data_IF_656179233295
#
_entry.id   IF_656179233295
#
_cell.length_a   1.000
_cell.length_b   1.000
_cell.length_c   1.000
_cell.angle_alpha   90.00
_cell.angle_beta   90.00
_cell.angle_gamma   90.00
#
_symmetry.space_group_name_H-M   'P 1'
#
loop_
_entity.id
_entity.type
_entity.pdbx_description
1 polymer ?
#
# COMPACT_ATOMS: atom_id res chain seq x y z
N UNK A 1 18.50 -5.18 3.15
CA UNK A 1 19.16 -3.69 2.49
C UNK A 1 20.13 -2.85 3.88
N UNK A 2 21.33 -2.63 2.84
CA UNK A 2 22.08 -1.71 2.86
C UNK A 2 22.23 -0.02 2.74
N UNK A 3 21.89 0.47 3.18
CA UNK A 3 21.90 2.38 2.65
C UNK A 3 22.95 3.18 3.69
N UNK A 4 23.18 3.64 3.37
CA UNK A 4 24.66 4.94 3.44
C UNK A 4 23.06 5.92 4.77
N UNK A 5 23.89 6.54 5.73
CA UNK A 5 23.11 7.92 6.35
C UNK A 5 22.48 8.71 5.13
N UNK A 6 23.44 9.17 4.89
CA UNK A 6 23.04 10.09 3.68
C UNK A 6 21.91 9.87 2.37
N UNK A 7 21.85 8.73 2.69
CA UNK A 7 20.41 8.41 1.31
C UNK A 7 19.50 8.54 2.21
N UNK A 8 19.40 8.56 2.85
CA UNK A 8 17.92 8.51 4.21
C UNK A 8 17.78 10.15 4.12
N UNK A 9 16.61 10.32 4.01
CA UNK A 9 16.28 11.80 4.17
C UNK A 9 14.75 11.43 5.19
N UNK A 10 14.99 11.92 6.68
CA UNK A 10 13.44 11.97 7.13
C UNK A 10 12.64 12.62 6.63
N UNK A 11 11.26 12.45 6.80
CA UNK A 11 10.09 13.34 6.28
C UNK A 11 9.15 12.97 7.39
N UNK A 12 8.02 14.03 7.28
CA UNK A 12 6.86 13.74 7.84
C UNK A 12 5.37 12.70 7.77
N UNK A 13 6.21 11.34 7.35
CA UNK A 13 5.37 10.40 7.75
C UNK A 13 5.84 9.66 5.55
N UNK A 14 5.22 8.68 5.61
CA UNK A 14 5.57 8.47 4.20
C UNK A 14 5.17 8.68 2.79
N UNK A 15 3.58 9.57 3.12
CA UNK A 15 3.25 9.77 2.23
C UNK A 15 3.93 11.58 1.80
N UNK A 16 5.19 12.49 2.18
CA UNK A 16 5.95 13.17 2.50
C UNK A 16 6.54 13.01 1.72
N UNK A 17 7.25 11.27 2.15
CA UNK A 17 8.25 10.65 1.58
C UNK A 17 8.04 9.85 -0.25
N UNK A 18 6.77 10.01 -0.25
CA UNK A 18 6.34 9.57 -1.70
C UNK A 18 5.87 10.49 -2.49
N UNK A 19 5.79 11.59 -2.01
CA UNK A 19 5.44 12.88 -2.67
C UNK A 19 6.75 13.74 -3.17
N UNK A 20 7.76 13.74 -2.17
CA UNK A 20 9.21 14.02 -2.74
C UNK A 20 10.00 13.59 -3.40
N UNK A 21 9.99 11.68 -3.53
CA UNK A 21 10.60 11.29 -4.17
C UNK A 21 9.60 11.32 -5.75
N UNK A 22 8.66 11.48 -5.83
CA UNK A 22 7.72 11.75 -7.22
C UNK A 22 8.18 12.88 -7.90
N UNK A 23 8.30 13.92 -7.11
CA UNK A 23 8.65 15.52 -7.47
C UNK A 23 10.34 15.09 -7.65
N UNK A 24 10.74 14.47 -7.13
CA UNK A 24 12.39 14.11 -7.79
C UNK A 24 12.79 13.64 -9.37
N UNK A 25 11.61 12.96 -10.10
CA UNK A 25 11.92 11.92 -10.69
C UNK A 25 10.56 12.22 -12.18
N UNK A 26 9.63 13.24 -11.17
CA UNK A 26 8.97 13.56 -13.06
C UNK A 26 8.76 15.16 -12.66
N UNK A 27 7.89 15.31 -13.77
CA UNK A 27 7.77 16.61 -13.90
C UNK A 27 6.22 16.53 -14.26
N UNK A 28 5.05 17.82 -14.11
CA UNK A 28 3.79 18.00 -14.66
C UNK A 28 3.75 17.60 -15.66
N UNK A 29 2.31 16.38 -16.58
CA UNK A 29 2.59 15.61 -17.79
C UNK A 29 2.92 14.78 -17.85
N UNK A 30 4.14 14.10 -16.96
CA UNK A 30 4.62 12.97 -17.35
C UNK A 30 3.54 12.02 -17.01
N UNK A 31 3.90 10.60 -17.34
CA UNK A 31 3.28 9.34 -17.37
C UNK A 31 4.07 8.85 -15.55
N UNK A 32 3.34 8.23 -14.94
CA UNK A 32 3.67 7.02 -13.73
C UNK A 32 3.15 5.46 -14.09
N UNK A 33 3.92 4.98 -13.72
CA UNK A 33 3.25 3.62 -13.73
C UNK A 33 2.48 3.14 -12.20
N UNK A 34 1.82 2.68 -12.19
CA UNK A 34 0.79 1.84 -11.00
C UNK A 34 0.21 0.79 -11.16
N UNK A 35 0.15 0.10 -10.06
CA UNK A 35 -0.56 -0.68 -9.94
C UNK A 35 -2.08 -0.92 -10.06
N UNK A 36 -2.99 -1.65 -10.72
CA UNK A 36 -4.15 -2.32 -10.48
C UNK A 36 -4.63 -3.49 -10.23
N UNK A 37 -5.42 -3.17 -8.89
CA UNK A 37 -5.49 -1.87 -8.33
C UNK A 37 -4.64 -1.57 -7.90
N UNK A 38 -4.76 0.02 -7.11
CA UNK A 38 -3.63 0.69 -6.37
C UNK A 38 -4.21 1.64 -5.14
N UNK A 39 -3.08 1.96 -4.47
CA UNK A 39 -3.72 2.77 -3.19
C UNK A 39 -3.94 4.08 -3.92
N UNK A 40 -5.16 4.12 -3.18
CA UNK A 40 -6.19 5.60 -3.44
C UNK A 40 -5.14 6.63 -3.64
N UNK A 41 -4.54 6.92 -2.28
CA UNK A 41 -3.09 8.22 -2.43
C UNK A 41 -2.30 8.51 -3.11
N UNK A 42 -2.19 7.07 -4.34
CA UNK A 42 -1.06 7.55 -5.24
C UNK A 42 -1.88 8.59 -5.83
N UNK A 43 -2.88 7.55 -6.56
CA UNK A 43 -3.77 8.45 -7.58
C UNK A 43 -4.07 9.82 -7.32
N UNK A 44 -4.52 10.21 -6.32
CA UNK A 44 -4.65 11.52 -5.86
C UNK A 44 -3.51 12.22 -5.81
N UNK A 45 -1.97 12.12 -5.26
CA UNK A 45 -0.95 12.67 -5.19
C UNK A 45 -0.56 12.69 -7.09
N UNK A 46 -0.78 12.26 -8.07
CA UNK A 46 -0.39 12.17 -9.34
C UNK A 46 -1.56 12.97 -10.10
N UNK A 47 -2.38 12.96 -9.98
CA UNK A 47 -3.99 13.98 -9.56
C UNK A 47 -2.71 15.42 -9.67
N UNK A 48 -3.01 15.55 -8.80
CA UNK A 48 -2.49 16.44 -8.09
C UNK A 48 -1.25 16.86 -8.67
N UNK A 49 -0.28 16.36 -8.76
CA UNK A 49 0.74 16.71 -9.54
C UNK A 49 0.72 17.35 -11.11
N UNK A 50 -0.18 17.16 -11.51
CA UNK A 50 -0.67 16.94 -12.84
C UNK A 50 -0.24 15.40 -13.66
N UNK A 51 0.45 14.96 -13.13
CA UNK A 51 1.09 13.54 -13.55
C UNK A 51 0.30 12.56 -14.18
N UNK A 52 0.01 11.74 -15.26
CA UNK A 52 -1.15 10.16 -15.82
C UNK A 52 -0.59 9.25 -14.79
N UNK A 53 -1.81 8.51 -14.93
CA UNK A 53 -1.30 7.01 -14.03
C UNK A 53 -1.62 6.24 -15.26
N UNK A 54 -0.56 5.58 -15.37
CA UNK A 54 -0.36 4.35 -16.39
C UNK A 54 -0.78 3.02 -15.19
N UNK A 55 -1.80 2.34 -15.36
CA UNK A 55 -2.28 1.02 -14.78
C UNK A 55 -1.75 -0.08 -15.37
N UNK A 56 -1.25 -0.86 -14.46
CA UNK A 56 -0.63 -2.47 -15.04
C UNK A 56 -1.27 -3.43 -13.87
N UNK A 57 -1.85 -4.41 -14.60
CA UNK A 57 -2.64 -5.32 -13.91
C UNK A 57 -1.60 -6.15 -12.61
N UNK A 58 -1.92 -6.62 -11.71
CA UNK A 58 -1.80 -6.67 -10.54
C UNK A 58 -2.21 -8.09 -9.63
N UNK A 59 -1.82 -8.93 -9.79
CA UNK A 59 -2.03 -10.52 -9.26
C UNK A 59 -1.94 -10.10 -7.37
N UNK A 60 -2.94 -11.07 -7.13
CA UNK A 60 -3.15 -11.08 -5.52
C UNK A 60 -2.21 -11.70 -4.59
N UNK A 61 -1.23 -12.73 -5.24
CA UNK A 61 -0.38 -13.53 -5.24
C UNK A 61 0.95 -13.32 -5.00
N UNK A 62 1.30 -12.43 -6.19
CA UNK A 62 2.09 -12.50 -6.97
C UNK A 62 2.92 -10.93 -7.19
N UNK A 63 1.58 -10.10 -7.37
CA UNK A 63 2.25 -8.57 -7.66
C UNK A 63 2.07 -8.17 -9.19
N UNK A 64 2.65 -6.99 -9.38
CA UNK A 64 2.67 -6.58 -10.61
C UNK A 64 2.86 -7.59 -11.88
N UNK A 65 2.05 -7.42 -12.85
CA UNK A 65 2.36 -8.70 -13.98
C UNK A 65 3.59 -7.54 -15.01
N UNK A 66 4.40 -8.52 -14.58
CA UNK A 66 5.99 -8.07 -15.30
C UNK A 66 6.05 -7.88 -16.58
N UNK A 67 5.06 -8.79 -17.56
CA UNK A 67 5.09 -8.58 -19.17
C UNK A 67 4.37 -7.68 -19.63
N UNK A 68 3.24 -7.11 -18.90
CA UNK A 68 2.42 -6.21 -18.96
C UNK A 68 3.05 -4.29 -18.55
N UNK A 69 3.65 -4.80 -17.57
CA UNK A 69 4.53 -3.78 -17.35
C UNK A 69 5.60 -3.26 -18.38
N UNK A 70 6.22 -4.21 -18.98
CA UNK A 70 7.22 -3.76 -19.81
C UNK A 70 6.32 -3.56 -21.15
N UNK A 71 5.41 -3.91 -21.70
CA UNK A 71 4.55 -3.45 -22.61
C UNK A 71 4.17 -1.82 -22.49
N UNK A 72 3.75 -1.73 -20.90
CA UNK A 72 3.56 -0.53 -20.78
C UNK A 72 4.41 0.46 -20.71
N UNK A 73 5.52 0.35 -20.42
CA UNK A 73 6.94 1.14 -20.47
C UNK A 73 7.04 1.57 -22.20
N UNK A 74 7.23 0.47 -22.98
CA UNK A 74 7.21 0.21 -24.33
C UNK A 74 6.33 1.66 -25.20
N UNK A 75 4.91 1.48 -24.69
CA UNK A 75 3.57 1.64 -25.13
C UNK A 75 3.85 3.26 -24.75
N UNK A 76 3.85 3.61 -23.72
CA UNK A 76 3.63 5.26 -23.14
C UNK A 76 4.88 6.01 -22.09
N UNK A 77 6.11 5.22 -22.16
CA UNK A 77 7.74 5.81 -21.77
C UNK A 77 7.70 6.94 -20.92
N UNK A 78 7.31 5.84 -19.44
CA UNK A 78 6.57 6.37 -18.28
C UNK A 78 8.03 6.96 -17.65
N UNK A 79 8.04 7.99 -16.40
CA UNK A 79 8.88 8.68 -16.10
C UNK A 79 9.06 7.74 -14.56
N UNK A 80 8.61 7.24 -14.33
CA UNK A 80 8.70 6.37 -12.69
C UNK A 80 7.68 5.66 -12.86
N UNK A 81 8.24 4.35 -12.05
CA UNK A 81 6.50 3.61 -11.57
C UNK A 81 6.54 3.84 -9.87
N UNK A 82 5.56 3.55 -9.18
CA UNK A 82 5.19 3.68 -7.66
C UNK A 82 4.45 2.16 -7.93
N UNK A 83 5.00 1.64 -6.99
CA UNK A 83 4.47 0.34 -6.60
C UNK A 83 4.75 -0.21 -5.31
N UNK A 84 3.67 -0.93 -4.43
CA UNK A 84 3.75 -1.56 -3.44
C UNK A 84 4.50 -3.26 -3.43
N UNK A 85 5.97 -3.40 -3.43
CA UNK A 85 5.94 -4.96 -3.41
C UNK A 85 5.63 -5.66 -2.26
N UNK A 86 5.32 -5.37 -1.37
CA UNK A 86 5.16 -6.33 -0.04
C UNK A 86 3.85 -5.86 0.68
N UNK A 87 2.49 -6.58 0.90
CA UNK A 87 1.58 -6.57 1.49
C UNK A 87 0.35 -5.42 1.24
N UNK A 88 0.52 -5.10 -0.48
CA UNK A 88 0.38 -4.37 -1.28
C UNK A 88 -1.62 -3.86 -0.55
N UNK A 89 -1.74 -3.11 -1.06
CA UNK A 89 -3.21 -1.88 -0.60
C UNK A 89 -3.81 -1.55 -1.98
N UNK A 90 -5.03 -2.25 -2.13
CA UNK A 90 -5.59 -2.84 -1.23
C UNK A 90 -5.63 -4.69 -1.23
N UNK A 91 -4.65 -4.97 -2.38
CA UNK A 91 -4.82 -6.60 -2.72
C UNK A 91 -4.25 -7.83 -1.62
N UNK A 92 -3.05 -6.73 -0.63
CA UNK A 92 -2.27 -7.53 0.31
C UNK A 92 -1.41 -8.49 0.06
N UNK A 93 -1.23 -8.13 -1.83
CA UNK A 93 -0.09 -8.81 -2.26
C UNK A 93 1.28 -8.94 -1.33
N UNK A 94 2.03 -10.13 -1.33
CA UNK A 94 3.08 -9.83 -1.24
C UNK A 94 4.12 -10.54 -2.68
N UNK A 95 4.91 -9.51 -3.53
CA UNK A 95 5.41 -9.87 -4.60
C UNK A 95 6.58 -11.00 -4.24
N UNK A 96 7.24 -12.07 -4.90
CA UNK A 96 8.02 -13.20 -4.33
C UNK A 96 9.29 -12.72 -4.75
N UNK A 97 10.50 -12.91 -3.76
CA UNK A 97 11.73 -12.10 -3.79
C UNK A 97 12.21 -12.25 -5.36
N UNK A 98 12.11 -13.65 -5.73
CA UNK A 98 12.75 -13.71 -7.71
C UNK A 98 11.89 -12.73 -8.14
N UNK A 99 10.86 -12.50 -8.19
CA UNK A 99 10.10 -11.43 -9.14
C UNK A 99 10.50 -10.13 -8.53
N UNK A 100 10.71 -9.52 -7.26
CA UNK A 100 11.35 -8.32 -7.13
C UNK A 100 12.34 -8.14 -7.77
N UNK A 101 13.49 -9.24 -7.67
CA UNK A 101 14.95 -8.97 -8.31
C UNK A 101 14.48 -8.59 -10.21
N UNK A 102 13.63 -9.40 -10.48
CA UNK A 102 13.31 -9.17 -11.73
C UNK A 102 13.01 -7.94 -12.56
N UNK A 103 11.88 -7.37 -11.43
CA UNK A 103 11.35 -6.38 -11.61
C UNK A 103 12.27 -4.99 -11.65
N UNK A 104 13.44 -5.17 -10.46
CA UNK A 104 14.40 -4.31 -10.35
C UNK A 104 15.17 -4.47 -11.65
N UNK A 105 15.72 -5.49 -12.29
CA UNK A 105 16.34 -5.52 -13.33
C UNK A 105 15.69 -5.15 -14.37
N UNK A 106 14.50 -5.67 -14.70
CA UNK A 106 13.46 -4.55 -15.76
C UNK A 106 13.46 -3.20 -15.78
N UNK A 107 13.36 -3.10 -14.40
CA UNK A 107 13.13 -1.22 -14.63
C UNK A 107 14.93 -0.48 -14.61
N UNK A 108 15.74 -1.20 -14.34
CA UNK A 108 17.13 -0.75 -14.94
C UNK A 108 17.85 -0.32 -16.15
N UNK A 109 17.09 -1.66 -16.69
CA UNK A 109 17.14 -1.98 -18.24
C UNK A 109 16.36 -0.92 -19.26
N UNK A 110 15.84 0.13 -18.83
CA UNK A 110 15.13 1.05 -19.14
C UNK A 110 15.36 2.17 -17.84
N UNK A 111 16.03 2.16 -17.31
CA UNK A 111 16.29 3.40 -16.82
C UNK A 111 15.38 4.03 -16.19
N UNK A 112 14.19 3.41 -15.45
CA UNK A 112 13.34 3.74 -14.90
C UNK A 112 13.68 3.39 -13.44
N UNK A 113 13.25 4.59 -12.39
CA UNK A 113 12.91 5.15 -11.14
C UNK A 113 11.81 3.91 -11.00
N UNK A 114 12.01 3.28 -9.53
CA UNK A 114 11.08 2.42 -9.04
C UNK A 114 11.10 3.48 -7.33
N UNK A 115 9.60 4.07 -7.26
CA UNK A 115 9.05 4.37 -6.34
C UNK A 115 8.38 3.62 -5.33
N UNK A 116 9.09 2.61 -4.24
CA UNK A 116 8.74 1.36 -3.74
C UNK A 116 7.92 2.37 -2.34
N UNK A 117 6.96 1.98 -2.30
CA UNK A 117 5.97 2.53 -1.08
C UNK A 117 6.11 0.80 -0.02
N UNK A 118 6.66 0.92 1.01
CA UNK A 118 6.89 -0.62 2.25
C UNK A 118 6.54 0.01 3.05
N UNK A 119 5.41 0.31 3.48
CA UNK A 119 4.86 1.09 4.83
C UNK A 119 4.62 -0.07 5.38
N UNK A 120 4.12 -1.33 4.83
CA UNK A 120 3.63 -2.38 5.77
C UNK A 120 4.37 -3.59 5.51
N UNK A 121 5.83 -3.22 5.35
CA UNK A 121 6.88 -4.55 5.19
C UNK A 121 6.92 -5.36 6.80
N UNK A 122 7.18 -4.32 7.83
CA UNK A 122 6.97 -4.75 8.97
C UNK A 122 5.72 -5.48 9.90
N UNK A 123 4.88 -5.88 9.36
CA UNK A 123 3.65 -6.61 9.55
C UNK A 123 3.53 -7.82 8.85
N UNK A 124 4.66 -8.44 8.89
CA UNK A 124 4.28 -10.16 8.16
C UNK A 124 3.97 -10.98 9.50
N UNK A 125 3.28 -11.93 8.62
CA UNK A 125 2.59 -12.48 9.23
C UNK A 125 3.53 -13.83 9.80
N UNK A 126 4.76 -14.12 8.65
CA UNK A 126 5.50 -15.46 8.68
C UNK A 126 6.86 -15.69 9.24
N UNK A 127 7.90 -16.35 9.25
CA UNK A 127 8.77 -16.40 9.92
C UNK A 127 9.62 -14.88 9.87
N UNK A 128 9.79 -14.38 8.15
CA UNK A 128 11.08 -13.76 8.29
C UNK A 128 10.38 -12.52 7.54
N UNK A 129 11.12 -11.07 7.89
CA UNK A 129 10.68 -10.04 7.43
C UNK A 129 10.51 -10.22 5.19
N UNK A 130 9.86 -9.84 4.62
CA UNK A 130 10.12 -9.87 3.41
C UNK A 130 11.61 -8.84 3.27
N UNK A 131 12.57 -9.37 2.05
CA UNK A 131 13.11 -8.33 1.39
C UNK A 131 12.53 -6.92 0.57
N UNK A 132 12.80 -5.76 0.62
CA UNK A 132 12.02 -4.52 -0.04
C UNK A 132 12.90 -4.91 -1.63
N UNK A 133 12.51 -4.58 -3.09
CA UNK A 133 12.77 -4.50 -3.89
C UNK A 133 14.51 -3.67 -3.80
N UNK A 134 14.56 -2.20 -2.94
CA UNK A 134 15.36 -1.77 -2.68
C UNK A 134 16.91 -2.85 -2.74
N UNK A 135 17.01 -3.89 -1.86
CA UNK A 135 17.57 -4.74 -1.58
C UNK A 135 18.20 -5.29 -2.68
N UNK A 136 17.39 -5.51 -3.76
CA UNK A 136 18.01 -5.73 -5.28
C UNK A 136 18.81 -4.51 -5.99
N UNK A 137 18.72 -3.38 -5.26
CA UNK A 137 18.92 -2.20 -6.55
C UNK A 137 20.57 -1.84 -6.57
N UNK A 138 21.13 -2.35 -7.89
CA UNK A 138 22.35 -1.88 -7.46
C UNK A 138 22.81 -0.69 -8.50
N UNK A 139 21.62 0.11 -8.99
CA UNK A 139 21.46 1.33 -9.90
C UNK A 139 21.46 2.55 -8.99
N UNK A 140 20.95 2.76 -7.64
CA UNK A 140 20.54 3.51 -6.85
C UNK A 140 19.16 4.35 -7.82
N UNK A 141 18.33 3.28 -8.28
CA UNK A 141 17.39 4.18 -8.85
C UNK A 141 16.09 3.71 -8.07
N UNK A 142 15.89 2.91 -7.15
CA UNK A 142 14.94 1.91 -6.24
C UNK A 142 15.11 3.47 -4.84
N UNK A 143 14.33 4.37 -4.86
CA UNK A 143 13.58 5.40 -3.63
C UNK A 143 12.59 4.62 -3.04
N UNK A 144 13.26 3.87 -1.96
CA UNK A 144 12.48 2.98 -1.26
C UNK A 144 11.88 4.37 0.01
N UNK A 145 10.55 4.02 0.37
CA UNK A 145 9.54 5.00 1.07
C UNK A 145 8.80 4.62 2.26
N UNK A 146 9.23 4.60 3.48
CA UNK A 146 8.35 3.84 4.70
C UNK A 146 8.11 4.85 5.77
N UNK A 147 7.45 4.37 7.08
CA UNK A 147 7.12 5.37 8.32
C UNK A 147 7.11 4.30 9.50
N UNK A 148 6.87 4.98 10.32
CA UNK A 148 6.87 3.82 11.83
C UNK A 148 5.15 4.29 12.13
N UNK A 149 4.59 5.06 11.12
CA UNK A 149 2.95 5.04 11.30
C UNK A 149 2.23 4.16 11.33
N UNK A 150 2.55 2.80 10.30
CA UNK A 150 1.65 1.49 9.89
C UNK A 150 2.23 0.53 11.61
N UNK A 151 3.51 0.57 11.73
CA UNK A 151 4.27 -0.29 13.06
C UNK A 151 4.67 -0.26 14.37
N UNK A 152 4.38 1.37 14.80
CA UNK A 152 4.74 2.12 15.35
C UNK A 152 3.14 3.22 15.99
N UNK A 153 3.44 4.10 15.55
CA UNK A 153 2.69 5.32 16.02
C UNK A 153 2.53 5.99 15.12
N UNK A 154 1.30 6.38 14.55
CA UNK A 154 0.92 7.41 13.45
C UNK A 154 0.72 8.53 13.95
N UNK A 155 0.58 9.06 14.81
CA UNK A 155 0.41 10.56 15.46
C UNK A 155 2.38 10.95 15.42
N UNK A 156 3.34 10.13 15.56
CA UNK A 156 4.47 10.96 15.68
C UNK A 156 5.13 11.29 14.23
N UNK A 157 4.00 11.00 13.37
CA UNK A 157 4.57 11.59 11.57
C UNK A 157 5.95 11.44 11.41
N UNK A 158 6.52 10.31 11.76
CA UNK A 158 8.18 9.52 11.06
C UNK A 158 8.15 9.12 9.88
N UNK A 159 8.70 9.11 9.15
CA UNK A 159 8.76 8.28 8.27
C UNK A 159 10.11 9.22 7.51
N UNK A 160 10.72 7.79 5.94
CA UNK A 160 11.74 8.12 5.53
C UNK A 160 11.60 7.70 4.09
N UNK A 161 12.51 8.66 3.05
CA UNK A 161 13.01 8.20 2.07
C UNK A 161 14.26 7.65 1.77
N UNK A 162 14.60 6.40 1.53
CA UNK A 162 16.19 5.89 1.00
C UNK A 162 16.03 6.20 -0.27
N UNK A 163 16.79 6.94 -0.68
CA UNK A 163 16.54 7.44 -2.44
C UNK A 163 17.71 6.79 -3.46
N UNK A 164 18.94 6.75 -2.85
CA UNK A 164 19.67 6.06 -3.18
C UNK A 164 20.20 7.64 -4.12
N UNK A 165 20.73 7.18 -5.33
CA UNK A 165 21.38 8.22 -5.81
C UNK A 165 20.72 9.65 -6.54
N UNK A 166 19.34 9.51 -5.99
CA UNK A 166 18.20 10.78 -5.93
C UNK A 166 18.28 11.23 -4.49
N UNK A 167 18.63 11.03 -3.77
CA UNK A 167 18.60 11.24 -2.07
C UNK A 167 19.16 13.02 -2.77
N UNK A 168 20.19 13.49 -2.65
CA UNK A 168 20.14 15.39 -2.97
C UNK A 168 19.04 15.60 -3.45
N UNK A 169 18.34 15.36 -4.63
CA UNK A 169 17.11 16.16 -5.05
C UNK A 169 16.34 15.75 -4.21
N UNK A 170 15.33 14.92 -3.54
CA UNK A 170 14.93 14.76 -2.71
C UNK A 170 14.90 15.80 -0.77
N UNK A 171 16.07 15.50 -0.83
CA UNK A 171 16.40 16.23 0.24
C UNK A 171 16.49 18.05 0.16
N UNK A 172 17.22 18.49 -1.12
CA UNK A 172 16.47 19.83 -1.35
C UNK A 172 15.02 20.01 -1.42
N UNK A 173 14.20 18.95 -2.17
CA UNK A 173 12.86 19.44 -2.32
C UNK A 173 11.86 19.39 -0.83
N UNK A 174 12.66 18.54 0.07
CA UNK A 174 12.78 18.49 1.41
C UNK A 174 12.60 19.72 1.96
N UNK A 175 13.76 20.38 2.11
CA UNK A 175 14.38 21.52 2.56
C UNK A 175 13.21 22.70 2.21
N UNK A 176 12.94 23.11 0.77
CA UNK A 176 11.99 24.07 0.15
C UNK A 176 11.06 23.45 0.39
N UNK A 177 9.80 22.75 0.93
CA UNK A 177 8.86 22.48 1.17
C UNK A 177 8.51 22.41 2.99
N UNK A 178 8.75 22.13 3.29
CA UNK A 178 8.97 21.44 4.72
C UNK A 178 9.86 21.69 5.70
N UNK A 179 10.69 22.23 5.48
CA UNK A 179 12.65 22.36 5.91
C UNK A 179 12.63 20.88 6.71
N UNK A 180 12.09 20.75 7.53
CA UNK A 180 12.44 19.58 8.96
C UNK A 180 11.16 18.89 9.74
N UNK A 181 11.54 17.73 10.07
CA UNK A 181 10.65 16.72 10.85
C UNK A 181 10.92 17.29 12.00
N UNK A 182 9.80 17.20 12.72
CA UNK A 182 9.28 17.27 14.50
C UNK A 182 10.68 16.43 14.79
N UNK A 183 11.70 17.48 15.52
CA UNK A 183 12.87 16.58 16.06
C UNK A 183 12.36 16.00 17.73
N UNK A 184 11.43 16.42 18.43
CA UNK A 184 11.13 15.53 19.44
C UNK A 184 10.38 13.71 19.32
N UNK A 185 9.58 14.05 18.08
CA UNK A 185 8.80 12.88 17.84
C UNK A 185 10.41 12.30 17.21
N UNK A 186 11.18 12.44 16.72
CA UNK A 186 12.35 11.33 15.90
C UNK A 186 13.26 11.18 17.17
N UNK A 187 13.67 12.00 18.25
CA UNK A 187 14.47 11.73 19.22
C UNK A 187 13.61 10.35 20.36
N UNK A 188 12.38 10.76 20.67
CA UNK A 188 11.53 9.90 21.11
C UNK A 188 11.26 8.18 20.55
N UNK A 189 11.58 8.16 19.03
CA UNK A 189 11.88 7.03 18.11
C UNK A 189 12.83 6.74 18.41
N UNK A 190 14.09 7.20 18.35
CA UNK A 190 15.35 6.79 18.49
C UNK A 190 15.80 5.94 19.93
N UNK A 191 15.46 6.96 20.61
CA UNK A 191 15.30 6.25 22.20
C UNK A 191 14.46 4.39 22.10
N UNK A 192 13.49 4.82 22.10
CA UNK A 192 12.59 3.33 22.35
C UNK A 192 13.16 2.31 21.07
N UNK A 193 13.97 2.85 20.31
CA UNK A 193 14.42 1.84 19.54
C UNK A 193 15.89 1.27 20.16
N UNK A 194 16.83 2.11 20.75
CA UNK A 194 17.47 1.62 21.40
C UNK A 194 17.45 1.05 22.60
N UNK A 195 16.18 0.96 23.43
CA UNK A 195 15.98 0.47 24.95
C UNK A 195 15.52 -0.77 23.97
N UNK A 196 15.49 -1.51 22.77
CA UNK A 196 15.00 -2.68 22.23
C UNK A 196 13.73 -3.22 22.73
N UNK A 197 12.59 -1.47 23.12
CA UNK A 197 11.00 -2.50 22.87
C UNK A 197 10.56 -2.31 21.46
N UNK A 198 11.09 -1.97 20.45
CA UNK A 198 10.58 -2.68 19.48
C UNK A 198 10.45 -3.52 18.63
N UNK A 199 11.02 -4.49 18.79
CA UNK A 199 11.05 -6.38 18.47
C UNK A 199 9.82 -6.73 18.97
N UNK A 200 9.95 -6.52 20.81
CA UNK A 200 8.67 -6.95 21.41
C UNK A 200 7.58 -6.49 20.85
N UNK A 201 7.18 -5.16 20.77
CA UNK A 201 5.94 -4.54 20.02
C UNK A 201 5.76 -5.38 18.49
N UNK A 202 6.59 -5.16 18.19
CA UNK A 202 6.32 -5.54 16.44
C UNK A 202 6.29 -7.45 16.41
N UNK A 203 6.14 -7.87 17.31
CA UNK A 203 5.87 -9.93 17.36
C UNK A 203 4.48 -9.81 18.22
N UNK A 204 4.33 -9.00 18.86
CA UNK A 204 2.88 -9.09 19.72
C UNK A 204 1.83 -7.88 18.47
N UNK A 205 1.94 -7.03 17.66
CA UNK A 205 1.41 -6.40 16.74
C UNK A 205 1.25 -7.62 15.71
N UNK A 206 2.33 -8.05 15.18
CA UNK A 206 2.09 -9.31 13.94
C UNK A 206 0.71 -10.38 14.62
N UNK A 207 1.30 -10.80 15.92
CA UNK A 207 0.60 -11.75 16.21
C UNK A 207 -1.39 -11.49 16.62
N UNK A 208 -0.78 -10.34 16.86
CA UNK A 208 -3.17 -9.21 17.19
C UNK A 208 -3.21 -9.35 15.60
N UNK A 209 -2.50 -8.83 14.68
CA UNK A 209 -3.05 -8.47 13.35
C UNK A 209 -3.47 -9.87 12.61
N UNK A 210 -2.26 -10.69 12.75
CA UNK A 210 -2.97 -12.51 12.35
C UNK A 210 -4.04 -13.08 12.39
N UNK A 211 -4.12 -12.74 14.30
CA UNK A 211 -5.44 -13.47 14.66
C UNK A 211 -6.44 -12.45 14.07
N UNK A 212 -6.67 -11.43 13.71
CA UNK A 212 -7.80 -10.09 13.36
C UNK A 212 -7.99 -10.32 12.29
N UNK A 213 -7.18 -11.30 11.10
CA UNK A 213 -7.29 -10.90 9.64
C UNK A 213 -8.08 -12.00 9.76
N UNK A 214 -7.90 -13.24 10.79
CA UNK A 214 -8.90 -14.62 10.62
C UNK A 214 -9.99 -15.16 11.22
N UNK A 215 -9.65 -13.87 11.81
CA UNK A 215 -11.30 -13.67 12.70
C UNK A 215 -12.39 -13.00 11.70
N UNK A 216 -11.74 -11.92 10.97
CA UNK A 216 -12.78 -11.03 10.21
C UNK A 216 -12.86 -11.67 9.26
N UNK A 217 -11.76 -12.40 8.22
CA UNK A 217 -12.11 -13.67 7.42
C UNK A 217 -13.08 -14.29 7.53
N UNK A 218 -13.77 -15.43 8.88
CA UNK A 218 -14.40 -16.41 9.12
C UNK A 218 -16.06 -15.42 9.14
N UNK A 219 -15.44 -14.32 9.88
CA UNK A 219 -17.40 -13.07 9.87
C UNK A 219 -17.55 -13.36 8.57
N UNK A 220 -16.90 -12.75 7.64
CA UNK A 220 -17.22 -12.72 5.78
C UNK A 220 -17.47 -13.65 5.53
N UNK A 221 -16.81 -14.99 5.45
CA UNK A 221 -17.14 -16.60 5.11
C UNK A 221 -18.45 -16.99 5.64
N UNK A 222 -18.91 -16.89 6.75
CA UNK A 222 -20.13 -17.14 7.46
C UNK A 222 -21.60 -16.05 6.96
N UNK A 223 -21.50 -14.73 6.99
CA UNK A 223 -22.45 -13.81 6.59
C UNK A 223 -22.40 -13.14 5.23
N UNK A 224 -21.49 -12.86 4.89
CA UNK A 224 -21.77 -12.60 3.18
C UNK A 224 -22.13 -13.50 2.43
N UNK A 225 -22.76 -12.92 0.82
CA UNK A 225 -23.22 -13.99 -0.05
C UNK A 225 -22.26 -14.88 -0.34
N UNK A 226 -23.25 -16.00 -1.25
CA UNK A 226 -22.25 -17.10 -1.68
C UNK A 226 -21.49 -16.35 -2.79
N UNK A 227 -20.66 -16.65 -3.41
CA UNK A 227 -19.43 -16.55 -4.40
C UNK A 227 -18.90 -15.48 -4.03
N UNK A 228 -19.01 -15.33 -2.72
CA UNK A 228 -17.99 -13.87 -2.09
C UNK A 228 -16.73 -14.37 -2.39
N UNK A 229 -15.63 -13.78 -2.63
CA UNK A 229 -14.21 -14.15 -2.94
C UNK A 229 -13.01 -13.37 -1.96
N UNK A 230 -12.54 -13.61 -0.96
CA UNK A 230 -11.61 -12.50 -0.25
C UNK A 230 -10.40 -13.31 -0.31
N UNK A 231 -9.31 -12.52 -0.65
CA UNK A 231 -7.47 -12.15 -0.84
C UNK A 231 -7.25 -13.39 0.59
N UNK A 232 -5.92 -13.76 1.04
CA UNK A 232 -5.15 -14.33 1.80
C UNK A 232 -3.92 -13.52 1.99
N UNK A 233 -3.83 -12.43 2.20
CA UNK A 233 -2.54 -11.99 2.52
C UNK A 233 -1.65 -12.62 3.50
N UNK A 234 -0.40 -12.57 3.61
CA UNK A 234 0.98 -13.22 4.61
C UNK A 234 0.96 -12.12 5.16
N UNK A 235 0.32 -10.93 5.21
CA UNK A 235 0.82 -9.94 6.30
C UNK A 235 -0.28 -8.23 5.98
N UNK A 236 0.20 -7.66 6.50
CA UNK A 236 -0.71 -5.87 6.48
C UNK A 236 -2.01 -6.46 7.76
N UNK A 237 -2.69 -5.61 6.92
CA UNK A 237 -3.99 -5.84 7.39
C UNK A 237 -5.42 -5.58 6.67
N UNK A 238 -5.12 -5.88 5.94
CA UNK A 238 -6.45 -5.86 4.47
C UNK A 238 -6.60 -6.82 4.04
N UNK A 239 -8.01 -6.45 4.21
CA UNK A 239 -8.90 -7.82 3.28
C UNK A 239 -9.39 -7.04 1.73
N UNK A 240 -8.95 -7.96 0.77
CA UNK A 240 -9.69 -7.57 -0.42
C UNK A 240 -11.19 -8.31 -0.70
N UNK A 241 -11.66 -7.84 -0.73
CA UNK A 241 -13.43 -9.30 -1.57
C UNK A 241 -13.71 -8.79 -3.09
N UNK A 242 -13.96 -9.92 -3.45
CA UNK A 242 -14.56 -10.00 -5.38
C UNK A 242 -16.27 -10.05 -4.53
N UNK A 243 -16.91 -9.62 -4.45
CA UNK A 243 -18.64 -9.50 -4.03
C UNK A 243 -19.10 -10.40 -5.46
N UNK A 244 -20.17 -10.76 -5.53
CA UNK A 244 -21.10 -10.92 -6.25
C UNK A 244 -21.70 -9.98 -6.92
N UNK A 245 -21.36 -10.01 -8.48
CA UNK A 245 -21.64 -9.21 -10.23
C UNK A 245 -22.76 -8.45 -9.60
N UNK A 246 -23.78 -8.85 -8.92
CA UNK A 246 -25.38 -7.89 -8.13
C UNK A 246 -24.70 -7.06 -7.36
N UNK A 247 -23.70 -7.08 -6.73
CA UNK A 247 -23.67 -6.06 -5.32
C UNK A 247 -22.79 -5.36 -5.63
N UNK A 248 -23.34 -4.17 -6.43
CA UNK A 248 -22.17 -2.49 -6.06
C UNK A 248 -21.77 -2.35 -4.77
N UNK A 249 -20.56 -2.17 -4.80
CA UNK A 249 -19.56 -2.12 -3.62
C UNK A 249 -19.39 -0.41 -3.31
N UNK A 250 -20.07 0.81 -4.29
CA UNK A 250 -20.39 1.96 -3.97
C UNK A 250 -21.33 2.28 -2.96
N UNK A 251 -22.23 1.84 -3.77
CA UNK A 251 -24.00 1.46 -3.37
C UNK A 251 -23.90 0.82 -1.65
N UNK A 252 -23.35 -0.20 -1.15
CA UNK A 252 -23.42 -0.76 -0.05
C UNK A 252 -22.25 0.06 0.90
N UNK A 253 -21.61 0.23 0.23
CA UNK A 253 -20.86 1.81 1.19
C UNK A 253 -21.71 2.93 1.71
N UNK A 254 -22.31 3.29 0.72
CA UNK A 254 -23.14 4.37 1.12
C UNK A 254 -24.26 3.78 1.85
N UNK A 255 -25.03 2.68 1.78
CA UNK A 255 -25.83 2.04 2.83
C UNK A 255 -24.93 1.82 3.89
N UNK A 256 -23.93 1.42 4.34
CA UNK A 256 -23.07 1.42 5.55
C UNK A 256 -22.74 2.38 6.23
N UNK A 257 -22.71 3.30 5.43
CA UNK A 257 -21.96 4.65 5.98
C UNK A 257 -23.24 5.77 6.63
N UNK A 258 -24.28 5.31 6.22
CA UNK A 258 -25.47 5.84 7.00
C UNK A 258 -25.86 5.44 8.86
N UNK A 259 -25.06 4.21 9.09
CA UNK A 259 -24.92 3.22 10.06
C UNK A 259 -23.90 3.34 10.74
N UNK A 260 -23.03 4.09 10.24
CA UNK A 260 -21.77 4.43 10.49
C UNK A 260 -20.20 3.40 10.75
N UNK A 261 -20.87 2.55 9.58
CA UNK A 261 -19.29 1.57 8.98
C UNK A 261 -19.06 2.26 7.67
N UNK A 262 -17.75 2.57 8.06
CA UNK A 262 -17.42 3.20 6.96
C UNK A 262 -16.38 1.59 6.30
N UNK A 263 -16.34 1.52 4.48
CA UNK A 263 -15.71 0.83 4.39
C UNK A 263 -15.27 1.24 3.07
N UNK A 264 -14.28 0.61 2.34
CA UNK A 264 -13.43 1.70 1.10
C UNK A 264 -14.08 0.66 -0.18
N UNK A 265 -14.68 1.09 -1.14
CA UNK A 265 -15.42 0.26 -2.21
C UNK A 265 -14.15 0.40 -3.99
N UNK A 266 -14.55 -0.55 -4.32
CA UNK A 266 -13.01 -1.09 -4.88
C UNK A 266 -13.09 0.41 -6.26
N UNK A 267 -14.21 0.75 -6.47
CA UNK A 267 -13.78 1.82 -7.74
C UNK A 267 -12.87 3.28 -7.06
N UNK A 268 -12.47 3.30 -5.96
CA UNK A 268 -11.48 4.22 -5.14
C UNK A 268 -9.75 4.02 -5.78
N UNK A 269 -9.84 2.24 -5.85
CA UNK A 269 -8.56 2.01 -6.15
C UNK A 269 -8.15 1.94 -7.70
N UNK A 270 -8.78 2.62 -8.66
CA UNK A 270 -8.80 2.91 -9.96
C UNK A 270 -8.74 4.02 -10.72
N UNK A 271 -8.53 4.68 -11.29
CA UNK A 271 -8.35 5.57 -12.03
C UNK A 271 -9.53 5.84 -12.99
N UNK A 272 -10.21 4.75 -13.67
CA UNK A 272 -11.06 3.96 -14.59
C UNK A 272 -12.05 3.74 -13.55
N UNK A 273 -12.05 3.74 -12.29
CA UNK A 273 -13.22 3.28 -11.79
C UNK A 273 -13.82 2.37 -11.95
N UNK A 274 -12.83 0.91 -11.83
CA UNK A 274 -13.25 -0.30 -12.19
C UNK A 274 -13.30 -0.85 -10.57
N UNK A 275 -13.34 -2.26 -10.56
CA UNK A 275 -13.55 -3.00 -9.70
C UNK A 275 -14.78 -2.68 -8.64
N UNK A 276 -16.19 -2.28 -9.49
CA UNK A 276 -17.03 -1.68 -8.73
C UNK A 276 -17.97 -2.84 -7.40
N UNK A 277 -17.28 -3.99 -8.06
CA UNK A 277 -18.06 -5.16 -7.00
C UNK A 277 -16.78 -5.67 -6.04
N UNK A 278 -15.91 -4.97 -6.15
CA UNK A 278 -14.82 -5.48 -5.02
C UNK A 278 -14.80 -4.20 -4.05
N UNK A 279 -14.59 -4.56 -2.53
CA UNK A 279 -14.55 -3.81 -1.10
C UNK A 279 -13.22 -3.98 -0.19
N UNK A 280 -12.49 -3.23 -0.07
CA UNK A 280 -11.37 -3.59 0.79
C UNK A 280 -11.91 -3.27 2.40
N UNK A 281 -11.99 -4.38 3.21
CA UNK A 281 -11.96 -4.08 4.32
C UNK A 281 -10.42 -4.29 5.19
N UNK A 282 -10.70 -3.41 6.24
CA UNK A 282 -9.81 -3.19 7.27
C UNK A 282 -9.38 -3.94 8.71
N UNK A 283 -9.14 -4.58 8.90
CA UNK A 283 -8.75 -5.70 10.14
C UNK A 283 -7.57 -5.41 10.94
N UNK A 284 -7.17 -4.08 10.94
CA UNK A 284 -6.30 -3.35 11.61
C UNK A 284 -6.64 -3.12 13.25
N UNK A 285 -7.98 -3.41 13.05
CA UNK A 285 -8.63 -3.16 15.22
C UNK A 285 -8.77 -4.38 15.97
N UNK A 286 -7.71 -4.73 15.78
CA UNK A 286 -7.84 -6.42 17.29
C UNK A 286 -8.35 -6.12 18.15
N UNK A 287 -9.47 -7.15 18.57
CA UNK A 287 -10.30 -7.11 19.75
C UNK A 287 -11.45 -5.94 20.06
N UNK A 288 -11.56 -5.43 18.93
CA UNK A 288 -12.68 -4.44 18.88
C UNK A 288 -14.27 -4.94 18.89
N UNK A 289 -14.68 -5.02 19.53
CA UNK A 289 -16.12 -5.57 19.60
C UNK A 289 -17.17 -5.38 18.42
N UNK A 290 -17.35 -4.10 17.84
CA UNK A 290 -17.91 -3.46 16.95
C UNK A 290 -17.26 -4.14 15.28
N UNK A 291 -16.79 -4.95 15.53
CA UNK A 291 -16.12 -5.12 14.29
C UNK A 291 -17.05 -6.57 13.84
N UNK A 292 -17.47 -7.09 14.64
CA UNK A 292 -18.77 -8.28 14.55
C UNK A 292 -19.57 -8.24 14.13
N UNK A 293 -20.46 -7.40 14.78
CA UNK A 293 -21.61 -6.72 13.85
C UNK A 293 -21.50 -5.63 13.33
N UNK A 294 -20.76 -4.98 12.87
CA UNK A 294 -20.26 -4.52 11.70
C UNK A 294 -20.65 -5.42 10.48
N UNK A 295 -19.56 -6.40 10.53
CA UNK A 295 -19.32 -7.44 9.39
C UNK A 295 -20.83 -8.23 8.91
N UNK A 296 -20.95 -8.41 10.09
CA UNK A 296 -22.65 -9.55 9.95
C UNK A 296 -23.56 -8.37 9.54
N UNK A 297 -23.48 -7.06 9.57
CA UNK A 297 -24.63 -6.44 8.93
C UNK A 297 -24.05 -5.73 7.26
N UNK A 298 -22.87 -5.73 7.18
CA UNK A 298 -22.57 -5.49 6.02
C UNK A 298 -22.71 -6.65 4.98
N UNK A 299 -22.60 -7.68 5.65
CA UNK A 299 -23.25 -8.97 4.78
C UNK A 299 -24.33 -9.56 4.38
N UNK A 300 -25.30 -8.80 5.48
CA UNK A 300 -26.71 -8.65 5.24
C UNK A 300 -26.90 -7.71 4.64
N UNK A 301 -26.15 -6.61 4.32
CA UNK A 301 -26.94 -5.75 3.55
C UNK A 301 -26.71 -6.30 1.89
N UNK A 302 -25.18 -6.81 2.19
CA UNK A 302 -24.69 -7.74 0.36
C UNK A 302 -25.52 -8.13 0.24
N UNK A 303 -26.25 -9.83 1.01
CA UNK A 303 -27.27 -10.24 0.62
C UNK A 303 -28.80 -9.74 -0.02
N UNK A 304 -28.71 -8.30 0.28
CA UNK A 304 -30.21 -7.59 0.13
C UNK A 304 -30.23 -7.26 -1.29
N UNK A 305 -29.42 -7.14 -2.29
CA UNK A 305 -29.24 -6.47 -3.40
C UNK A 305 -29.83 -7.77 -3.83
N UNK A 306 -30.93 -7.45 -4.95
CA UNK A 306 -31.42 -8.51 -5.82
C UNK A 306 -30.21 -8.72 -7.57
N UNK A 307 -30.40 -9.67 -7.52
CA UNK A 307 -29.71 -9.97 -9.18
C UNK A 307 -30.96 -8.93 -9.56
N UNK A 308 -30.34 -7.99 -10.60
CA UNK A 308 -31.13 -7.29 -11.55
C UNK A 308 -31.73 -8.39 -12.73
N UNK A 309 -33.35 -8.62 -12.78
CA UNK A 309 -33.19 -9.76 -13.77
C UNK A 309 -33.03 -9.09 -14.89
N UNK A 310 -32.03 -9.41 -16.01
CA UNK A 310 -31.23 -9.05 -17.37
C UNK A 310 -32.94 -9.03 -18.00
#
# INVERSE_FOLDING_TARGET
MQVSADEIVITNGAMEALNLCLAAVTRPGDSVIVESPTFYAALQALERMGLRAIEVPTHPGEGIDLAALELAIAAHQPKACWLMTTFQNPLGSLMPDAKKKALVELLARHALPLIEDDVYAELYSDVRRPPSAKSFDEAGDVLHCSSFSKCLAPGYRVGWAAAGRHAPQVRRLKMMTSLATSIPSQLAIAEYLDQGGYDRHLRQLRSALAREQRRVRGLVERHFPAGTRITLPSGGYFLWLDLPAHVDALELHRRAARVGISTAPGVLFSADRRFVHHLRLNAGHPGDPRVDDAIRLLGKMAGGFSARKA
#
